data_IF_312692285134
#
_entry.id   IF_312692285134
#
_cell.length_a   1.000
_cell.length_b   1.000
_cell.length_c   1.000
_cell.angle_alpha   90.00
_cell.angle_beta   90.00
_cell.angle_gamma   90.00
#
_symmetry.space_group_name_H-M   'P 1'
#
loop_
_entity.id
_entity.type
_entity.pdbx_description
1 polymer ?
#
# COMPACT_ATOMS: atom_id res chain seq x y z
N UNK A 1 -0.42 34.40 10.18
CA UNK A 1 -2.18 34.55 9.27
C UNK A 1 -2.28 33.26 8.98
N UNK A 2 -3.03 32.47 9.09
CA UNK A 2 -3.95 30.91 9.11
C UNK A 2 -5.10 31.08 7.78
N UNK A 3 -5.05 30.44 7.07
CA UNK A 3 -6.24 30.55 6.06
C UNK A 3 -6.83 29.31 6.05
N UNK A 4 -7.77 29.16 7.08
CA UNK A 4 -8.88 28.15 7.06
C UNK A 4 -9.78 27.54 5.85
N UNK A 5 -9.44 26.34 5.35
CA UNK A 5 -10.20 26.25 4.31
C UNK A 5 -11.96 25.93 4.43
N UNK A 6 -12.70 26.42 4.05
CA UNK A 6 -13.96 26.50 3.56
C UNK A 6 -14.86 25.76 2.83
N UNK A 7 -14.29 24.12 3.14
CA UNK A 7 -14.98 22.89 1.99
C UNK A 7 -15.94 21.97 2.43
N UNK A 8 -15.88 21.82 4.17
CA UNK A 8 -16.84 20.80 4.49
C UNK A 8 -18.18 20.78 4.34
N UNK A 9 -19.17 22.44 4.16
CA UNK A 9 -20.01 22.32 4.43
C UNK A 9 -21.25 21.59 3.53
N UNK A 10 -20.27 21.50 2.06
CA UNK A 10 -21.01 21.23 1.06
C UNK A 10 -21.32 20.16 0.62
N UNK A 11 -20.40 19.12 1.56
CA UNK A 11 -20.96 17.47 1.05
C UNK A 11 -21.57 16.40 2.37
N UNK A 12 -21.61 17.79 3.17
CA UNK A 12 -22.98 17.42 4.43
C UNK A 12 -24.60 17.63 3.77
N UNK A 13 -24.39 19.11 2.94
CA UNK A 13 -25.78 19.24 2.67
C UNK A 13 -26.09 18.08 1.52
N UNK A 14 -25.36 17.91 0.37
CA UNK A 14 -25.48 17.28 -0.39
C UNK A 14 -25.85 15.21 -0.18
N UNK A 15 -25.42 14.54 1.37
CA UNK A 15 -26.40 14.11 1.29
C UNK A 15 -27.45 13.92 2.55
N UNK A 16 -27.75 14.99 3.05
CA UNK A 16 -29.13 15.06 4.04
C UNK A 16 -30.42 15.43 2.65
N UNK A 17 -29.86 16.09 1.70
CA UNK A 17 -30.82 16.03 0.78
C UNK A 17 -31.13 15.03 -0.30
N UNK A 18 -29.98 13.90 -0.21
CA UNK A 18 -30.84 12.41 -0.76
C UNK A 18 -31.74 11.46 0.30
N UNK A 19 -31.41 11.95 1.89
CA UNK A 19 -31.79 11.25 2.87
C UNK A 19 -33.48 11.24 3.08
N UNK A 20 -33.67 13.09 2.52
CA UNK A 20 -35.08 13.46 2.51
C UNK A 20 -35.41 13.04 1.34
N UNK A 21 -35.03 12.91 0.26
CA UNK A 21 -35.86 12.22 -0.76
C UNK A 21 -35.83 10.81 -0.82
N UNK A 22 -35.51 10.15 0.03
CA UNK A 22 -35.69 8.66 0.21
C UNK A 22 -36.84 8.45 0.96
N UNK A 23 -36.71 8.97 2.19
CA UNK A 23 -38.13 9.23 3.02
C UNK A 23 -39.34 9.43 2.17
N UNK A 24 -39.22 10.34 1.49
CA UNK A 24 -40.41 11.25 1.19
C UNK A 24 -40.81 9.79 0.07
N UNK A 25 -40.18 9.28 -0.73
CA UNK A 25 -40.69 7.98 -2.02
C UNK A 25 -41.05 6.96 -0.69
N UNK A 26 -40.45 6.44 0.27
CA UNK A 26 -40.70 5.48 1.02
C UNK A 26 -42.71 5.89 1.62
N UNK A 27 -42.80 7.41 2.26
CA UNK A 27 -43.92 7.61 2.56
C UNK A 27 -45.07 7.90 1.50
N UNK A 28 -44.37 8.34 0.10
CA UNK A 28 -45.57 8.40 -0.87
C UNK A 28 -46.44 6.67 -1.11
N UNK A 29 -45.71 5.65 -1.24
CA UNK A 29 -46.12 4.86 -1.21
C UNK A 29 -46.90 3.78 -0.26
N UNK A 30 -47.31 4.82 0.71
CA UNK A 30 -48.02 3.91 1.72
C UNK A 30 -49.33 5.04 2.33
N UNK A 31 -49.95 5.92 1.50
CA UNK A 31 -51.26 6.44 1.40
C UNK A 31 -52.24 6.09 0.28
N UNK A 32 -51.78 4.82 -0.48
CA UNK A 32 -52.79 4.68 -2.08
C UNK A 32 -53.52 3.50 -1.61
N UNK A 33 -53.54 3.06 -0.74
CA UNK A 33 -54.73 1.89 -0.05
C UNK A 33 -55.87 1.74 0.64
N UNK A 34 -55.82 3.42 1.48
CA UNK A 34 -57.76 3.47 2.31
C UNK A 34 -57.80 4.39 1.19
N UNK A 35 -58.75 4.39 0.01
CA UNK A 35 -60.34 4.69 0.16
C UNK A 35 -60.91 4.77 -1.20
N UNK A 36 -61.40 3.24 -1.35
CA UNK A 36 -62.63 3.27 -2.47
C UNK A 36 -63.47 2.36 -1.56
N UNK A 37 -64.78 2.05 -1.30
CA UNK A 37 -65.64 0.80 -1.61
C UNK A 37 -66.40 0.71 -2.81
N UNK A 38 -66.85 -0.80 -2.52
CA UNK A 38 -68.10 -0.91 -3.07
C UNK A 38 -68.03 -1.47 -5.02
N UNK A 39 -67.49 -2.76 -5.07
CA UNK A 39 -68.27 -3.13 -6.10
C UNK A 39 -67.77 -4.87 -6.05
N UNK A 40 -68.44 -5.73 -5.20
CA UNK A 40 -68.04 -7.11 -4.78
C UNK A 40 -68.54 -7.99 -5.82
N UNK A 41 -68.16 -8.07 -7.06
CA UNK A 41 -69.08 -9.36 -8.11
C UNK A 41 -68.00 -10.81 -7.04
N UNK A 42 -68.85 -12.10 -6.86
CA UNK A 42 -68.47 -13.05 -5.87
C UNK A 42 -66.92 -13.58 -6.92
N UNK A 43 -66.48 -13.16 -7.68
CA UNK A 43 -65.09 -13.69 -8.20
C UNK A 43 -63.73 -13.38 -8.33
N UNK A 44 -63.71 -12.28 -7.93
CA UNK A 44 -62.95 -11.06 -7.55
C UNK A 44 -62.30 -11.13 -6.21
N UNK A 45 -63.28 -12.10 -5.37
CA UNK A 45 -62.02 -12.50 -3.81
C UNK A 45 -61.02 -13.83 -3.94
N UNK A 46 -61.30 -14.64 -4.54
CA UNK A 46 -60.51 -15.51 -4.91
C UNK A 46 -58.81 -15.16 -5.18
N UNK A 47 -59.35 -14.07 -6.28
CA UNK A 47 -57.90 -13.40 -7.28
C UNK A 47 -56.97 -12.42 -6.30
N UNK A 48 -57.50 -12.11 -5.11
CA UNK A 48 -56.88 -10.66 -4.24
C UNK A 48 -56.15 -11.71 -3.18
N UNK A 49 -57.64 -12.54 -2.47
CA UNK A 49 -56.65 -13.78 -1.84
C UNK A 49 -55.12 -14.45 -2.11
N UNK A 50 -54.71 -14.66 -3.61
CA UNK A 50 -54.07 -15.29 -4.01
C UNK A 50 -53.12 -14.12 -3.84
N UNK A 51 -52.74 -13.18 -4.24
CA UNK A 51 -52.32 -11.98 -4.52
C UNK A 51 -51.52 -11.76 -3.19
N UNK A 52 -52.05 -11.52 -2.32
CA UNK A 52 -51.62 -11.59 -1.17
C UNK A 52 -50.61 -12.38 -0.29
N UNK A 53 -51.25 -13.44 -0.41
CA UNK A 53 -50.80 -14.69 -0.20
C UNK A 53 -48.74 -14.84 -0.95
N UNK A 54 -48.63 -14.59 -2.09
CA UNK A 54 -47.73 -14.56 -2.50
C UNK A 54 -46.85 -13.32 -2.09
N UNK A 55 -47.26 -12.12 -1.79
CA UNK A 55 -46.93 -11.18 -1.35
C UNK A 55 -46.29 -11.01 -0.06
N UNK A 56 -46.49 -12.16 0.95
CA UNK A 56 -46.39 -12.43 2.07
C UNK A 56 -45.06 -13.39 2.08
N UNK A 57 -45.37 -14.60 1.57
CA UNK A 57 -44.81 -15.22 0.87
C UNK A 57 -42.77 -14.61 0.29
N UNK A 58 -43.07 -14.01 -0.73
CA UNK A 58 -41.83 -12.51 -0.72
C UNK A 58 -41.39 -12.30 -0.05
N UNK A 59 -42.15 -10.96 0.91
CA UNK A 59 -41.87 -10.55 2.09
C UNK A 59 -41.18 -11.44 3.60
N UNK A 60 -41.21 -12.98 3.36
CA UNK A 60 -40.69 -13.71 4.72
C UNK A 60 -39.64 -14.07 3.54
N UNK A 61 -39.90 -14.74 2.78
CA UNK A 61 -38.19 -15.42 1.72
C UNK A 61 -37.45 -14.13 1.58
N UNK A 62 -37.61 -12.76 1.25
CA UNK A 62 -36.76 -11.67 1.51
C UNK A 62 -35.97 -11.51 2.81
N UNK A 63 -36.84 -11.52 3.76
CA UNK A 63 -36.49 -11.33 5.27
C UNK A 63 -35.38 -12.37 5.34
N UNK A 64 -35.97 -13.75 5.74
CA UNK A 64 -34.99 -14.98 5.79
C UNK A 64 -33.60 -14.61 5.21
N UNK A 65 -34.05 -14.65 3.61
CA UNK A 65 -32.52 -13.95 2.71
C UNK A 65 -31.54 -13.25 3.15
N UNK A 66 -32.05 -12.15 4.09
CA UNK A 66 -31.49 -11.13 4.09
C UNK A 66 -30.86 -11.41 5.45
N UNK A 67 -31.51 -11.94 6.31
CA UNK A 67 -30.28 -12.45 7.56
C UNK A 67 -29.32 -13.65 7.40
N UNK A 68 -29.51 -14.07 6.15
CA UNK A 68 -28.31 -14.96 5.82
C UNK A 68 -26.98 -13.99 5.50
N UNK A 69 -27.07 -13.26 5.35
CA UNK A 69 -26.31 -11.63 5.20
C UNK A 69 -25.89 -11.17 6.14
N UNK A 70 -25.19 -12.37 7.76
CA UNK A 70 -24.20 -12.04 8.52
C UNK A 70 -22.66 -12.46 7.61
N UNK A 71 -22.45 -10.97 6.90
CA UNK A 71 -21.45 -11.06 6.62
C UNK A 71 -20.29 -11.46 7.34
N UNK A 72 -19.69 -12.95 7.02
CA UNK A 72 -18.51 -13.40 7.54
C UNK A 72 -17.55 -11.92 7.45
N UNK A 73 -17.39 -11.62 8.67
CA UNK A 73 -16.24 -10.44 8.05
C UNK A 73 -15.23 -11.34 8.75
N UNK A 74 -14.58 -11.91 7.55
CA UNK A 74 -13.44 -12.69 7.82
C UNK A 74 -11.94 -11.74 8.95
N UNK A 75 -11.58 -12.45 9.45
CA UNK A 75 -10.53 -11.74 10.01
C UNK A 75 -9.63 -11.02 9.22
N UNK A 76 -9.47 -9.35 9.34
CA UNK A 76 -9.20 -8.50 8.57
C UNK A 76 -7.59 -9.24 8.50
N UNK A 77 -7.16 -9.58 7.29
CA UNK A 77 -5.83 -10.80 6.81
C UNK A 77 -4.71 -9.16 7.52
N UNK A 78 -4.20 -8.85 8.14
CA UNK A 78 -3.44 -7.73 8.51
C UNK A 78 -2.26 -8.04 7.37
N UNK A 79 -2.71 -8.23 6.07
CA UNK A 79 -1.74 -7.41 5.35
C UNK A 79 -1.37 -6.28 5.27
N UNK A 80 -0.15 -6.22 6.11
CA UNK A 80 0.49 -4.77 6.45
C UNK A 80 0.28 -4.13 5.07
N UNK A 81 -0.27 -2.63 5.05
CA UNK A 81 -0.07 -2.02 3.82
C UNK A 81 1.28 -1.29 3.80
N UNK A 82 2.35 -1.86 3.38
CA UNK A 82 3.27 -1.41 3.43
C UNK A 82 3.65 -0.51 2.23
N UNK A 83 3.89 1.21 1.94
CA UNK A 83 3.88 1.91 1.07
C UNK A 83 5.10 1.17 0.06
N UNK A 84 4.23 1.97 -1.27
CA UNK A 84 5.19 0.86 -2.15
C UNK A 84 6.53 1.61 -2.57
N UNK A 85 7.37 1.47 -1.85
CA UNK A 85 8.75 1.60 -1.76
C UNK A 85 9.33 0.29 -1.25
N UNK A 86 10.25 0.15 -2.21
CA UNK A 86 11.53 -0.91 -1.94
C UNK A 86 12.32 -0.69 -1.49
N UNK A 87 13.32 -0.91 -0.50
CA UNK A 87 14.57 -0.30 -0.31
C UNK A 87 15.35 -2.43 -0.24
N UNK A 88 16.76 -2.43 -1.21
CA UNK A 88 17.05 -3.45 -1.60
C UNK A 88 18.57 -3.63 -1.29
N UNK A 89 19.68 -3.87 -0.28
CA UNK A 89 20.60 -4.37 0.22
C UNK A 89 21.43 -5.53 -0.92
N UNK A 90 22.78 -5.07 -1.77
CA UNK A 90 23.46 -5.51 -2.14
C UNK A 90 24.82 -5.65 -1.46
N UNK A 91 25.26 -6.68 -1.11
CA UNK A 91 25.95 -7.89 -0.32
C UNK A 91 26.68 -8.60 -1.07
N UNK A 92 28.24 -8.28 -0.61
CA UNK A 92 29.26 -9.35 -0.48
C UNK A 92 29.03 -11.04 -0.34
N UNK A 93 29.80 -11.75 -0.71
CA UNK A 93 29.27 -13.30 0.21
C UNK A 93 28.97 -13.41 1.18
N UNK A 94 29.79 -12.66 2.37
CA UNK A 94 29.56 -12.96 3.67
C UNK A 94 28.27 -12.26 4.36
N UNK A 95 27.22 -11.76 3.18
CA UNK A 95 25.77 -11.10 3.55
C UNK A 95 25.86 -10.14 5.02
N UNK A 96 25.16 -10.44 5.54
CA UNK A 96 24.43 -9.56 6.97
C UNK A 96 24.65 -10.84 8.09
N UNK A 97 26.14 -11.15 8.20
CA UNK A 97 26.80 -11.96 8.97
C UNK A 97 26.96 -11.21 9.89
N UNK A 98 27.43 -11.00 11.58
CA UNK A 98 27.50 -10.21 12.30
C UNK A 98 28.99 -10.03 12.58
N UNK A 99 29.14 -8.91 12.48
CA UNK A 99 30.35 -7.85 12.49
C UNK A 99 30.57 -7.80 10.86
N UNK A 100 29.98 -7.65 9.98
CA UNK A 100 30.03 -7.27 8.82
C UNK A 100 29.62 -5.85 8.60
N UNK A 101 29.69 -4.91 8.08
CA UNK A 101 29.33 -3.70 7.30
C UNK A 101 27.80 -4.11 7.45
N UNK A 102 27.62 -5.02 6.16
CA UNK A 102 26.17 -5.26 5.90
C UNK A 102 24.95 -5.57 6.94
N UNK A 103 25.50 -6.31 7.79
CA UNK A 103 24.63 -6.22 8.61
C UNK A 103 24.47 -5.35 9.90
N UNK A 104 25.15 -4.46 9.66
CA UNK A 104 24.65 -2.69 10.13
C UNK A 104 24.05 -2.12 9.73
N UNK A 105 24.58 -2.15 8.60
CA UNK A 105 23.72 -1.64 7.08
C UNK A 105 22.18 -2.30 7.43
N UNK A 106 21.77 -3.09 6.97
CA UNK A 106 20.32 -4.32 7.27
C UNK A 106 19.73 -3.63 8.57
N UNK A 107 20.19 -3.65 9.72
CA UNK A 107 19.99 -3.28 11.01
C UNK A 107 19.58 -1.61 10.63
N UNK A 108 19.77 -0.93 10.24
CA UNK A 108 19.46 0.56 9.98
C UNK A 108 18.12 0.40 8.96
N UNK A 109 18.60 -0.44 7.55
CA UNK A 109 17.07 -0.35 7.31
C UNK A 109 16.11 -0.80 7.87
N UNK A 110 15.76 -1.88 8.67
CA UNK A 110 14.94 -2.61 9.51
C UNK A 110 14.21 -1.32 10.13
N UNK A 111 15.35 -0.48 10.62
CA UNK A 111 15.20 0.73 11.69
C UNK A 111 14.05 1.97 10.79
N UNK A 112 14.18 2.05 9.63
CA UNK A 112 13.51 2.76 8.99
C UNK A 112 12.71 2.02 8.25
N UNK A 113 12.52 0.85 7.74
CA UNK A 113 11.33 -0.30 8.01
C UNK A 113 10.03 -0.25 8.50
N UNK A 114 10.54 -0.33 9.96
CA UNK A 114 9.74 0.13 10.62
C UNK A 114 8.64 1.24 11.40
N UNK A 115 9.51 2.58 10.88
CA UNK A 115 9.05 3.65 10.66
C UNK A 115 8.20 4.17 9.85
N UNK A 116 8.49 3.83 8.41
CA UNK A 116 8.00 4.58 7.29
C UNK A 116 7.53 2.91 5.86
N UNK A 117 7.30 1.92 6.74
CA UNK A 117 6.60 0.75 6.21
C UNK A 117 6.85 0.68 4.82
N UNK A 118 8.64 1.09 4.49
CA UNK A 118 9.11 0.68 3.25
C UNK A 118 9.30 -0.67 3.44
N UNK A 119 9.02 -1.63 2.25
CA UNK A 119 9.67 -3.40 2.22
C UNK A 119 10.97 -3.30 2.13
N UNK A 120 11.68 -4.20 3.22
CA UNK A 120 13.21 -4.19 3.04
C UNK A 120 13.40 -5.55 2.76
N UNK A 121 14.38 -5.79 1.82
CA UNK A 121 15.27 -6.90 1.02
C UNK A 121 16.69 -7.22 0.69
N UNK A 122 17.62 -8.09 1.22
CA UNK A 122 19.19 -8.40 0.99
C UNK A 122 19.18 -9.55 -0.29
N UNK A 123 20.33 -9.19 -0.55
CA UNK A 123 20.92 -10.31 -1.98
C UNK A 123 22.43 -10.11 -1.65
N UNK A 124 22.92 -11.56 -1.16
CA UNK A 124 24.27 -11.61 -1.45
C UNK A 124 24.52 -11.77 -2.90
N UNK A 125 26.04 -11.33 -2.78
CA UNK A 125 26.73 -11.50 -4.07
C UNK A 125 27.60 -13.13 -3.95
N UNK A 126 27.12 -14.20 -4.23
CA UNK A 126 27.67 -15.67 -4.24
C UNK A 126 28.93 -15.68 -5.29
N UNK A 127 29.69 -16.58 -5.36
CA UNK A 127 31.06 -16.37 -5.87
C UNK A 127 31.86 -15.81 -6.08
N UNK A 128 32.62 -15.33 -7.24
CA UNK A 128 33.68 -14.10 -7.81
C UNK A 128 33.12 -12.98 -7.06
N UNK A 129 34.17 -12.51 -6.39
CA UNK A 129 33.71 -11.13 -5.44
C UNK A 129 34.40 -9.53 -6.52
N UNK A 130 33.79 -9.56 -7.59
CA UNK A 130 34.19 -8.78 -8.43
C UNK A 130 33.05 -8.15 -9.12
N UNK A 131 33.04 -6.93 -9.52
CA UNK A 131 32.05 -5.92 -9.91
C UNK A 131 31.45 -6.41 -11.50
N UNK A 132 32.07 -7.11 -12.02
CA UNK A 132 31.27 -8.10 -13.00
C UNK A 132 30.47 -9.00 -12.40
N UNK A 133 30.59 -9.59 -11.58
CA UNK A 133 29.49 -10.83 -10.96
C UNK A 133 28.53 -10.21 -10.43
N UNK A 134 28.82 -8.92 -9.41
CA UNK A 134 28.18 -8.11 -8.79
C UNK A 134 26.87 -7.25 -9.78
N UNK A 135 26.96 -7.42 -10.98
CA UNK A 135 25.84 -6.65 -11.86
C UNK A 135 24.70 -7.66 -12.52
N UNK A 136 24.97 -9.03 -12.44
CA UNK A 136 23.84 -9.94 -12.61
C UNK A 136 23.01 -9.40 -11.45
N UNK A 137 23.21 -9.88 -10.31
CA UNK A 137 23.02 -9.68 -8.96
C UNK A 137 22.01 -8.30 -8.90
N UNK A 138 22.94 -7.05 -8.92
CA UNK A 138 21.99 -5.98 -9.08
C UNK A 138 21.02 -5.50 -10.23
N UNK A 139 21.15 -6.55 -11.79
CA UNK A 139 20.06 -6.14 -12.58
C UNK A 139 18.82 -7.21 -12.27
N UNK A 140 19.17 -8.10 -11.04
CA UNK A 140 18.06 -9.11 -10.64
C UNK A 140 17.04 -7.70 -9.20
N UNK A 141 17.51 -7.03 -8.82
CA UNK A 141 17.06 -6.14 -7.94
C UNK A 141 16.20 -4.75 -8.75
N UNK A 142 16.98 -4.28 -9.80
CA UNK A 142 16.15 -3.38 -10.47
C UNK A 142 15.00 -4.02 -11.35
N UNK A 143 15.19 -5.07 -11.91
CA UNK A 143 14.00 -5.88 -12.28
C UNK A 143 13.08 -6.04 -11.55
N UNK A 144 13.02 -6.30 -10.34
CA UNK A 144 11.80 -6.36 -9.05
C UNK A 144 11.58 -5.26 -8.62
N UNK A 145 11.87 -4.22 -9.21
CA UNK A 145 11.33 -2.45 -9.08
C UNK A 145 11.89 -2.01 -7.38
N UNK A 146 13.35 -2.68 -7.10
CA UNK A 146 13.51 -1.75 -5.70
C UNK A 146 14.06 -0.72 -6.28
N UNK A 147 13.40 0.64 -5.85
CA UNK A 147 13.37 1.91 -5.26
C UNK A 147 14.54 2.54 -4.93
N UNK A 148 15.05 2.28 -4.16
CA UNK A 148 16.31 2.50 -3.27
C UNK A 148 17.11 0.81 -3.40
N UNK A 149 18.68 1.32 -4.27
CA UNK A 149 19.42 0.14 -3.48
C UNK A 149 20.58 0.38 -2.64
N UNK A 150 20.92 -0.31 -1.76
CA UNK A 150 22.01 -0.04 -0.74
C UNK A 150 23.14 -1.17 -1.04
N UNK A 151 24.03 -0.80 -1.79
CA UNK A 151 25.23 -1.45 -2.21
C UNK A 151 26.63 -1.20 -0.56
N UNK A 152 26.82 -2.63 -0.42
CA UNK A 152 28.33 -2.88 0.48
C UNK A 152 29.17 -3.44 -0.32
N UNK A 153 30.69 -3.39 -0.05
CA UNK A 153 31.34 -3.94 -0.20
C UNK A 153 32.06 -3.53 -1.55
N UNK A 154 33.05 -3.28 -1.93
CA UNK A 154 33.89 -2.59 -3.14
C UNK A 154 33.53 -3.08 -4.40
N UNK A 155 33.59 -4.43 -4.41
CA UNK A 155 33.14 -4.89 -5.74
C UNK A 155 31.19 -4.09 -5.95
N UNK A 156 30.58 -4.72 -4.91
CA UNK A 156 28.90 -3.95 -5.07
C UNK A 156 29.09 -2.69 -5.39
N UNK A 157 29.83 -2.00 -4.58
CA UNK A 157 29.70 -0.29 -4.53
C UNK A 157 29.99 0.12 -5.88
N UNK A 158 31.06 -0.73 -7.31
CA UNK A 158 31.62 -0.39 -7.96
C UNK A 158 30.62 -0.76 -8.91
N UNK A 159 29.90 -1.91 -9.21
CA UNK A 159 28.93 -2.07 -9.63
C UNK A 159 27.45 -0.93 -9.45
N UNK A 160 27.48 -0.76 -8.46
CA UNK A 160 25.78 0.03 -8.14
C UNK A 160 26.76 1.59 -8.78
N UNK A 161 27.73 1.85 -8.73
CA UNK A 161 28.19 3.27 -9.27
C UNK A 161 28.17 3.21 -11.02
N UNK A 162 28.63 2.31 -11.39
CA UNK A 162 28.77 1.87 -13.05
C UNK A 162 27.43 1.86 -13.59
N UNK A 163 26.25 1.56 -12.61
CA UNK A 163 24.75 1.36 -13.37
C UNK A 163 24.25 2.25 -13.02
N UNK A 164 24.44 3.13 -11.68
CA UNK A 164 23.35 4.52 -11.62
C UNK A 164 22.82 5.36 -12.61
N UNK A 165 24.14 5.65 -13.22
CA UNK A 165 23.57 6.80 -14.25
C UNK A 165 22.28 6.16 -15.54
N UNK A 166 22.50 4.75 -15.64
CA UNK A 166 21.55 4.49 -16.41
C UNK A 166 20.03 4.09 -15.49
N UNK A 167 19.76 4.26 -14.43
CA UNK A 167 18.49 4.14 -13.75
C UNK A 167 18.42 4.97 -13.01
N UNK A 168 18.00 6.25 -13.66
CA UNK A 168 17.67 7.69 -12.87
C UNK A 168 16.50 7.54 -12.04
N UNK A 169 15.31 6.65 -12.12
CA UNK A 169 14.67 6.41 -11.31
C UNK A 169 14.88 5.82 -9.88
N UNK A 170 15.91 4.99 -9.85
CA UNK A 170 16.20 4.13 -8.87
C UNK A 170 17.33 4.93 -8.14
N UNK A 171 17.54 5.23 -6.28
CA UNK A 171 18.25 6.01 -5.86
C UNK A 171 19.40 5.17 -5.12
N UNK A 172 20.56 5.21 -5.34
CA UNK A 172 21.47 4.37 -4.86
C UNK A 172 22.13 5.02 -3.64
N UNK A 173 22.44 4.46 -2.69
CA UNK A 173 23.46 4.29 -1.59
C UNK A 173 24.32 3.57 -1.33
N UNK A 174 25.44 4.07 -1.34
CA UNK A 174 26.80 3.25 -1.49
C UNK A 174 27.43 3.63 -0.09
N UNK A 175 27.60 2.28 0.44
CA UNK A 175 28.04 2.34 1.92
C UNK A 175 29.60 1.86 1.67
N UNK A 176 30.67 3.09 2.57
CA UNK A 176 31.99 3.04 2.47
C UNK A 176 32.33 3.61 1.45
N UNK A 177 34.02 3.78 1.46
CA UNK A 177 35.05 4.63 1.07
C UNK A 177 34.41 4.51 -0.53
N UNK A 178 33.90 5.23 -1.47
CA UNK A 178 33.81 5.73 -2.81
C UNK A 178 34.79 6.19 -2.84
N UNK A 179 35.51 6.14 -4.69
CA UNK A 179 36.49 7.18 -5.11
C UNK A 179 35.50 8.71 -5.44
N UNK A 180 36.55 9.58 -5.83
CA UNK A 180 35.82 10.65 -6.16
C UNK A 180 35.01 10.63 -7.05
N UNK A 181 35.36 9.93 -8.20
CA UNK A 181 33.97 9.82 -9.18
C UNK A 181 32.77 9.02 -8.53
N UNK A 182 32.52 8.67 -7.82
CA UNK A 182 31.27 7.70 -7.63
C UNK A 182 29.72 8.90 -7.23
N UNK A 183 30.11 10.35 -7.12
CA UNK A 183 29.47 11.03 -6.41
C UNK A 183 28.84 11.85 -7.43
N UNK A 184 29.11 11.98 -9.02
CA UNK A 184 28.60 12.75 -9.82
C UNK A 184 27.53 12.77 -10.43
N UNK A 185 26.39 11.68 -9.92
CA UNK A 185 25.32 11.52 -10.66
C UNK A 185 24.50 11.64 -9.14
N UNK A 186 23.43 12.62 -9.70
CA UNK A 186 22.40 13.06 -8.81
C UNK A 186 21.45 12.15 -7.86
N UNK A 187 21.51 10.98 -8.38
CA UNK A 187 20.65 9.79 -7.66
C UNK A 187 21.47 8.73 -6.99
N UNK A 188 23.11 9.58 -6.78
CA UNK A 188 23.88 8.72 -5.48
C UNK A 188 24.19 9.26 -4.12
N UNK A 189 23.77 8.39 -3.10
CA UNK A 189 24.13 8.77 -1.98
C UNK A 189 25.09 8.47 -1.67
N UNK A 190 26.17 8.83 -0.93
CA UNK A 190 27.86 8.45 -0.23
C UNK A 190 27.28 8.06 1.22
N UNK A 191 27.24 6.90 2.16
CA UNK A 191 27.70 6.62 3.37
C UNK A 191 28.61 6.37 3.99
N UNK A 192 29.41 6.91 5.01
CA UNK A 192 30.87 6.46 5.64
C UNK A 192 30.25 5.76 6.39
N UNK A 193 31.61 4.41 6.39
CA UNK A 193 31.72 3.11 7.30
C UNK A 193 32.37 4.00 8.59
N UNK A 194 31.74 3.89 9.75
CA UNK A 194 31.90 4.67 11.19
C UNK A 194 31.21 4.54 11.98
N UNK A 195 31.61 4.71 13.48
CA UNK A 195 30.02 5.13 14.57
C UNK A 195 28.75 5.39 14.17
N UNK A 196 27.91 5.10 14.32
CA UNK A 196 26.74 5.05 13.71
C UNK A 196 25.91 4.78 12.21
N UNK A 197 26.88 4.32 11.47
CA UNK A 197 26.75 3.53 10.66
C UNK A 197 25.07 3.73 10.16
N UNK A 198 24.36 2.41 11.23
CA UNK A 198 23.40 2.15 11.41
C UNK A 198 22.25 3.04 11.41
N UNK A 199 22.48 4.11 12.34
CA UNK A 199 21.58 5.62 12.44
C UNK A 199 21.41 6.32 11.19
N UNK A 200 22.89 6.46 10.02
CA UNK A 200 22.74 7.04 9.00
C UNK A 200 21.86 6.55 8.00
N UNK A 201 21.89 5.62 7.61
CA UNK A 201 21.36 4.24 7.16
C UNK A 201 20.18 4.63 7.24
N UNK A 202 19.81 4.69 8.82
CA UNK A 202 18.05 4.82 8.71
C UNK A 202 17.72 6.14 8.50
N UNK A 203 18.09 7.33 8.93
CA UNK A 203 18.04 8.88 7.59
C UNK A 203 18.19 8.67 6.43
N UNK A 204 18.91 7.72 6.40
CA UNK A 204 19.01 8.01 4.17
C UNK A 204 18.25 7.18 3.70
N UNK A 205 17.57 6.04 4.04
CA UNK A 205 15.93 5.65 3.77
C UNK A 205 15.14 5.99 4.36
N UNK A 206 15.23 6.39 5.48
CA UNK A 206 13.97 7.28 5.62
C UNK A 206 13.28 8.79 4.53
N UNK A 207 14.49 9.62 4.09
CA UNK A 207 14.88 10.14 3.41
C UNK A 207 14.46 9.96 2.48
N UNK A 208 14.89 8.72 1.42
CA UNK A 208 14.15 8.64 0.23
C UNK A 208 12.98 7.87 -0.21
N UNK A 209 12.29 7.67 0.78
CA UNK A 209 11.06 6.55 1.09
C UNK A 209 10.72 8.00 1.33
N UNK A 210 10.38 8.88 1.82
CA UNK A 210 9.61 10.42 2.26
C UNK A 210 9.39 11.22 0.90
N UNK A 211 10.62 11.28 -0.01
CA UNK A 211 10.67 11.50 -1.55
C UNK A 211 9.84 10.70 -1.95
N UNK A 212 9.37 10.16 -2.27
CA UNK A 212 8.83 9.01 -3.16
C UNK A 212 7.09 8.90 -2.75
N UNK A 213 6.89 9.27 -1.26
CA UNK A 213 5.13 8.66 -0.88
C UNK A 213 5.02 9.40 -0.14
#
# INVERSE_FOLDING_TARGET
MVKRVRQVPQAQRAKAARDATQESRLAAGARAVLQWPRVLGGRGVAMVAGAVIVAVAVAVTGYFLSRTDTKRQLPDTRARHYKDVDACLLTGKDGITAGTTAAEVWQGMQDASLKTHARVSYVPVTGEQSAANARPYLNGLLQRSCDVVLATGKPEVTAATQTAPQYQKVDFVLVGDTGADSTSAKNITVTRVGDGLRAEVAGVVEREVKARG
#
